data_IF_690390182680
#
_entry.id   IF_690390182680
#
_cell.length_a   1.000
_cell.length_b   1.000
_cell.length_c   1.000
_cell.angle_alpha   90.00
_cell.angle_beta   90.00
_cell.angle_gamma   90.00
#
_symmetry.space_group_name_H-M   'P 1'
#
loop_
_entity.id
_entity.type
_entity.pdbx_description
1 polymer ?
#
# COMPACT_ATOMS: atom_id res chain seq x y z
N UNK A 1 -27.61 0.17 12.10
CA UNK A 1 -27.70 -1.84 11.62
C UNK A 1 -26.86 -1.90 11.76
N UNK A 2 -26.67 -2.92 13.10
CA UNK A 2 -24.64 -4.06 13.10
C UNK A 2 -24.62 -5.44 12.51
N UNK A 3 -23.72 -5.93 12.13
CA UNK A 3 -23.96 -7.33 11.51
C UNK A 3 -23.69 -8.31 12.79
N UNK A 4 -24.47 -9.65 12.55
CA UNK A 4 -24.36 -10.48 13.36
C UNK A 4 -23.65 -11.46 13.05
N UNK A 5 -23.22 -12.46 13.30
CA UNK A 5 -22.70 -13.48 13.01
C UNK A 5 -22.26 -14.49 14.11
N UNK A 6 -21.19 -15.20 14.12
CA UNK A 6 -20.99 -16.90 14.64
C UNK A 6 -19.86 -16.69 16.15
N UNK A 7 -19.98 -15.40 16.24
CA UNK A 7 -18.89 -15.17 17.41
C UNK A 7 -19.67 -14.92 18.53
N UNK A 8 -21.17 -14.99 18.77
CA UNK A 8 -21.86 -14.89 19.79
C UNK A 8 -21.22 -15.51 20.92
N UNK A 9 -20.37 -16.54 21.39
CA UNK A 9 -20.26 -17.09 22.64
C UNK A 9 -18.17 -17.23 22.64
N UNK A 10 -18.05 -16.03 21.56
CA UNK A 10 -16.67 -15.82 21.89
C UNK A 10 -16.44 -14.74 23.60
N UNK A 11 -15.42 -13.94 23.96
CA UNK A 11 -14.83 -13.63 24.79
C UNK A 11 -14.56 -12.59 24.19
N UNK A 12 -14.79 -11.79 22.85
CA UNK A 12 -14.45 -10.66 22.34
C UNK A 12 -15.27 -9.68 22.73
N UNK A 13 -15.11 -8.43 22.48
CA UNK A 13 -15.97 -7.21 22.92
C UNK A 13 -17.09 -7.09 22.15
N UNK A 14 -18.40 -6.47 22.91
CA UNK A 14 -20.16 -6.36 22.24
C UNK A 14 -19.34 -5.91 20.28
N UNK A 15 -18.39 -4.89 20.21
CA UNK A 15 -18.60 -4.13 19.05
C UNK A 15 -17.71 -5.42 17.71
N UNK A 16 -16.93 -5.92 18.29
CA UNK A 16 -15.97 -7.00 17.49
C UNK A 16 -16.68 -8.28 17.50
N UNK A 17 -17.80 -8.32 18.06
CA UNK A 17 -19.07 -9.22 17.77
C UNK A 17 -19.94 -8.61 16.23
N UNK A 18 -20.60 -7.94 16.60
CA UNK A 18 -21.42 -7.08 16.30
C UNK A 18 -20.60 -5.76 15.51
N UNK A 19 -20.26 -5.74 14.58
CA UNK A 19 -19.77 -4.25 13.81
C UNK A 19 -20.35 -3.79 13.32
N UNK A 20 -20.34 -1.98 13.08
CA UNK A 20 -21.19 -1.39 12.75
C UNK A 20 -21.37 -1.28 11.35
N UNK A 21 -22.01 -1.60 10.49
CA UNK A 21 -22.59 -1.73 8.66
C UNK A 21 -22.26 -0.20 8.18
N UNK A 22 -21.32 -0.55 7.38
CA UNK A 22 -21.30 0.90 6.97
C UNK A 22 -21.24 0.37 5.04
N UNK A 23 -21.98 0.97 4.42
CA UNK A 23 -21.97 1.12 3.73
C UNK A 23 -20.74 1.75 2.30
N UNK A 24 -20.30 1.02 1.21
CA UNK A 24 -18.89 0.93 0.48
C UNK A 24 -18.40 2.28 0.31
N UNK A 25 -19.78 3.28 -0.41
CA UNK A 25 -19.40 4.63 -0.63
C UNK A 25 -20.18 5.69 0.04
N UNK A 26 -19.84 5.10 1.61
CA UNK A 26 -20.31 6.50 2.29
C UNK A 26 -19.78 7.00 2.68
N UNK A 27 -19.26 8.43 2.76
CA UNK A 27 -18.42 9.45 3.09
C UNK A 27 -17.48 9.34 4.38
N UNK A 28 -18.60 9.01 5.88
CA UNK A 28 -18.27 8.26 6.49
C UNK A 28 -16.82 7.41 6.48
N UNK A 29 -17.36 5.81 5.68
CA UNK A 29 -16.37 5.15 5.94
C UNK A 29 -14.77 5.36 4.98
N UNK A 30 -14.96 6.45 3.94
CA UNK A 30 -13.64 6.82 3.71
C UNK A 30 -12.93 7.63 4.42
N UNK A 31 -13.49 8.86 5.75
CA UNK A 31 -13.15 9.52 6.03
C UNK A 31 -12.15 8.78 7.67
N UNK A 32 -12.80 7.62 7.73
CA UNK A 32 -12.88 6.80 8.51
C UNK A 32 -11.30 6.03 8.62
N UNK A 33 -11.59 4.86 7.47
CA UNK A 33 -10.30 4.57 7.07
C UNK A 33 -9.01 5.39 6.94
N UNK A 34 -9.30 6.87 6.23
CA UNK A 34 -8.36 7.69 5.74
C UNK A 34 -7.85 7.91 7.10
N UNK A 35 -8.44 8.26 8.42
CA UNK A 35 -8.08 8.73 9.44
C UNK A 35 -6.92 7.28 10.51
N UNK A 36 -7.41 6.23 10.24
CA UNK A 36 -6.92 4.93 10.43
C UNK A 36 -5.54 5.04 9.72
N UNK A 37 -5.71 4.77 8.79
CA UNK A 37 -4.40 4.98 7.69
C UNK A 37 -3.31 5.84 8.41
N UNK A 38 -3.54 7.20 8.43
CA UNK A 38 -2.80 8.92 8.94
C UNK A 38 -2.47 8.22 10.58
N UNK A 39 -2.92 8.06 11.45
CA UNK A 39 -2.93 7.46 12.47
C UNK A 39 -1.40 6.42 12.77
N UNK A 40 -1.39 5.08 12.00
CA UNK A 40 -1.12 4.14 12.09
C UNK A 40 0.31 4.63 11.09
N UNK A 41 0.29 5.49 10.87
CA UNK A 41 1.84 5.84 10.07
C UNK A 41 1.94 5.04 8.64
N UNK A 42 0.93 5.56 7.61
CA UNK A 42 0.75 4.93 6.67
C UNK A 42 0.74 3.09 6.45
N UNK A 43 0.10 2.61 7.42
CA UNK A 43 0.17 1.28 7.40
C UNK A 43 -0.68 0.70 6.36
N UNK A 44 -0.56 -0.66 5.91
CA UNK A 44 -0.93 -1.06 4.99
C UNK A 44 -2.07 -1.78 4.94
N UNK A 45 -3.02 -2.29 3.90
CA UNK A 45 -4.35 -3.05 3.96
C UNK A 45 -4.39 -3.78 4.92
N UNK A 46 -3.74 -4.81 4.89
CA UNK A 46 -4.10 -6.03 5.99
C UNK A 46 -3.99 -5.53 7.57
N UNK A 47 -3.24 -4.37 8.00
CA UNK A 47 -3.24 -4.51 9.64
C UNK A 47 -4.70 -2.81 9.53
N UNK A 48 -4.54 -2.07 8.51
CA UNK A 48 -5.82 -1.43 8.30
C UNK A 48 -7.06 -2.34 8.70
N UNK A 49 -7.48 -3.46 7.94
CA UNK A 49 -8.88 -3.73 7.43
C UNK A 49 -9.06 -4.72 9.17
N UNK A 50 -8.09 -5.77 9.60
CA UNK A 50 -7.51 -6.06 10.89
C UNK A 50 -8.63 -5.26 12.13
N UNK A 51 -7.81 -3.87 11.77
CA UNK A 51 -8.05 -2.52 13.06
C UNK A 51 -9.78 -2.10 12.81
N UNK A 52 -10.02 -1.91 11.51
CA UNK A 52 -11.40 -1.47 11.37
C UNK A 52 -12.57 -2.46 11.48
N UNK A 53 -12.53 -3.75 11.14
CA UNK A 53 -13.15 -4.81 11.41
C UNK A 53 -13.70 -4.90 12.76
N UNK A 54 -12.97 -4.86 13.71
CA UNK A 54 -12.71 -5.06 15.33
C UNK A 54 -14.26 -3.86 15.67
N UNK A 55 -14.95 -2.65 14.88
CA UNK A 55 -15.75 -1.75 15.20
C UNK A 55 -16.50 -1.84 13.99
N UNK A 56 -16.04 -1.94 12.53
CA UNK A 56 -17.22 -1.78 11.61
C UNK A 56 -16.50 -2.68 10.55
N UNK A 57 -17.90 -2.61 9.82
CA UNK A 57 -17.70 -3.71 8.63
C UNK A 57 -17.82 -3.12 7.29
N UNK A 58 -17.34 -2.27 6.83
CA UNK A 58 -17.41 -1.89 5.78
C UNK A 58 -17.21 -2.69 4.81
N UNK A 59 -18.54 -2.57 3.50
CA UNK A 59 -18.88 -3.57 2.52
C UNK A 59 -17.70 -2.97 1.70
N UNK A 60 -16.60 -4.07 1.16
CA UNK A 60 -15.89 -3.73 0.00
C UNK A 60 -15.02 -3.33 0.95
N UNK A 61 -14.38 -3.18 1.86
CA UNK A 61 -13.65 -2.65 2.63
C UNK A 61 -12.04 -2.86 2.06
N UNK A 62 -11.47 -3.65 1.19
CA UNK A 62 -9.97 -3.71 0.33
C UNK A 62 -10.31 -2.26 -0.47
N UNK A 63 -11.59 -2.75 -1.21
CA UNK A 63 -11.45 -1.44 -2.59
C UNK A 63 -11.46 -0.16 -2.23
N UNK A 64 -11.89 0.01 -0.75
CA UNK A 64 -11.84 1.68 0.05
C UNK A 64 -10.30 2.01 0.30
N UNK A 65 -9.68 1.03 0.83
CA UNK A 65 -8.51 1.09 1.48
C UNK A 65 -7.36 1.24 0.64
N UNK A 66 -7.46 0.62 -1.09
CA UNK A 66 -7.25 0.53 -2.13
C UNK A 66 -6.85 2.49 -2.59
N UNK A 67 -8.10 2.74 -2.93
CA UNK A 67 -8.36 3.91 -3.36
C UNK A 67 -7.69 4.87 -2.39
N UNK A 68 -7.56 4.48 -0.72
CA UNK A 68 -6.88 5.27 -0.30
C UNK A 68 -5.59 5.56 -0.07
N UNK A 69 -4.76 4.47 -0.48
CA UNK A 69 -3.63 4.07 -0.14
C UNK A 69 -3.06 4.44 -1.90
N UNK A 70 -3.90 4.20 -3.49
CA UNK A 70 -3.49 4.89 -4.21
C UNK A 70 -3.43 6.61 -4.70
N UNK A 71 -4.06 7.28 -3.34
CA UNK A 71 -4.24 8.12 -3.43
C UNK A 71 -3.45 9.13 -2.56
N UNK A 72 -3.10 8.46 -1.59
CA UNK A 72 -1.70 8.58 -0.63
C UNK A 72 -0.77 9.08 -1.32
N UNK A 73 0.16 10.35 -1.70
CA UNK A 73 1.23 11.02 -1.61
C UNK A 73 2.44 9.95 -1.28
N UNK A 74 2.61 9.91 -0.04
CA UNK A 74 3.40 9.22 1.08
C UNK A 74 3.42 7.82 0.37
N UNK A 75 2.20 7.46 0.73
CA UNK A 75 2.48 5.70 0.05
C UNK A 75 2.65 5.61 -1.11
N UNK A 76 2.21 6.01 -2.44
CA UNK A 76 2.82 6.27 -3.66
C UNK A 76 3.82 6.49 -3.70
N UNK A 77 4.93 7.02 -2.95
CA UNK A 77 6.40 7.66 -2.93
C UNK A 77 7.20 6.58 -2.25
N UNK A 78 6.41 5.98 -1.19
CA UNK A 78 7.31 4.88 -0.69
C UNK A 78 7.44 3.67 -1.13
N UNK A 79 5.99 3.48 -1.78
CA UNK A 79 5.69 2.16 -2.61
C UNK A 79 6.18 2.21 -4.31
N UNK A 80 7.12 2.95 -4.87
CA UNK A 80 7.03 3.42 -5.76
C UNK A 80 8.48 2.41 -6.29
N UNK A 81 8.33 2.08 -7.16
CA UNK A 81 9.52 0.60 -7.68
C UNK A 81 10.37 1.22 -8.66
N UNK A 82 11.55 1.53 -8.44
CA UNK A 82 12.37 2.17 -9.55
C UNK A 82 12.64 1.49 -11.24
N UNK A 83 12.09 2.67 -12.16
CA UNK A 83 12.18 2.35 -13.61
C UNK A 83 13.50 2.32 -14.41
N UNK A 84 14.17 0.39 -14.08
CA UNK A 84 15.12 -0.14 -15.08
C UNK A 84 15.36 0.53 -16.23
N UNK A 85 15.96 1.20 -16.70
CA UNK A 85 15.91 2.16 -18.20
C UNK A 85 16.23 0.61 -18.94
N UNK A 86 15.63 0.26 -20.19
CA UNK A 86 16.08 -0.50 -20.93
C UNK A 86 17.71 -0.46 -20.95
N UNK A 87 18.25 -1.37 -21.05
CA UNK A 87 19.97 -1.08 -21.27
C UNK A 87 20.55 -1.37 -23.06
N UNK A 88 20.75 -0.24 -23.33
CA UNK A 88 21.46 -0.19 -24.58
C UNK A 88 22.59 -1.71 -24.81
N UNK A 89 22.65 -1.79 -26.09
CA UNK A 89 23.73 -2.80 -26.13
C UNK A 89 25.33 -2.30 -25.98
N UNK A 90 26.39 -2.94 -25.35
CA UNK A 90 27.38 -2.42 -24.71
C UNK A 90 28.22 -1.99 -26.16
N UNK A 91 28.72 -0.92 -25.68
CA UNK A 91 29.53 -0.70 -27.00
C UNK A 91 30.43 -0.89 -27.21
N UNK A 92 31.29 -1.52 -28.72
CA UNK A 92 32.23 -2.42 -29.06
C UNK A 92 33.35 -2.61 -28.10
N UNK A 93 33.85 -1.34 -27.90
CA UNK A 93 35.18 -1.14 -26.77
C UNK A 93 34.70 -1.55 -25.44
N UNK A 94 33.51 -1.97 -24.79
CA UNK A 94 33.68 -2.52 -24.00
C UNK A 94 33.19 -4.28 -23.83
N UNK A 95 33.92 -4.73 -25.03
CA UNK A 95 33.08 -6.25 -25.65
C UNK A 95 34.17 -6.69 -25.86
N UNK A 96 35.16 -5.90 -27.38
CA UNK A 96 36.36 -6.23 -28.09
C UNK A 96 37.59 -6.03 -27.51
N UNK A 97 38.43 -7.10 -27.35
CA UNK A 97 39.67 -7.21 -26.10
C UNK A 97 40.52 -5.93 -27.32
N UNK A 98 41.06 -5.11 -26.28
CA UNK A 98 42.14 -4.33 -27.11
C UNK A 98 43.25 -3.90 -26.30
N UNK A 99 44.45 -3.16 -26.53
CA UNK A 99 45.96 -3.13 -25.80
C UNK A 99 45.60 -2.33 -24.83
N UNK A 100 46.19 -2.98 -23.75
CA UNK A 100 46.28 -1.81 -22.42
C UNK A 100 46.27 0.22 -22.89
N UNK A 101 45.91 0.62 -22.33
CA UNK A 101 45.80 2.35 -22.51
C UNK A 101 45.21 3.20 -24.15
N UNK A 102 44.96 1.68 -24.76
CA UNK A 102 44.32 2.11 -26.09
C UNK A 102 43.11 2.96 -26.37
N UNK A 103 42.47 2.40 -24.99
CA UNK A 103 40.57 3.49 -25.02
C UNK A 103 40.82 3.76 -23.13
N UNK A 104 40.67 5.27 -23.32
CA UNK A 104 40.53 5.58 -21.73
C UNK A 104 39.47 6.52 -21.77
N UNK A 105 38.60 6.27 -20.52
CA UNK A 105 37.94 7.33 -20.04
C UNK A 105 37.72 8.38 -19.04
N UNK A 106 37.84 9.71 -19.42
CA UNK A 106 37.60 10.60 -18.61
C UNK A 106 36.20 11.44 -18.15
N UNK A 107 35.99 11.74 -16.79
CA UNK A 107 34.96 12.12 -16.49
C UNK A 107 35.51 13.45 -15.54
N UNK A 108 34.48 14.39 -15.72
CA UNK A 108 35.14 15.09 -14.64
C UNK A 108 34.01 15.47 -13.66
N UNK A 109 34.78 16.01 -12.60
CA UNK A 109 34.06 16.19 -11.24
C UNK A 109 33.55 17.45 -10.56
#
# INVERSE_FOLDING_TARGET
>A
VRVGGRLRHSLLSYDCKHPVLLAKRSHFAMLLCRRWHLLLGHAGPRVLSALIARQYWVISLRSVLHNILVNCTVCVRLDAKPSYPFMADLPGPRVQPRRPFEQVGVDYA
#
